data_IF_376218103478
#
_entry.id   IF_376218103478
#
_cell.length_a   1.000
_cell.length_b   1.000
_cell.length_c   1.000
_cell.angle_alpha   90.00
_cell.angle_beta   90.00
_cell.angle_gamma   90.00
#
_symmetry.space_group_name_H-M   'P 1'
#
loop_
_entity.id
_entity.type
_entity.pdbx_description
1 polymer ?
#
# COMPACT_ATOMS: atom_id res chain seq x y z
N UNK A 1 -22.79 7.42 26.33
CA UNK A 1 -21.92 6.70 26.48
C UNK A 1 -20.77 6.75 27.67
N UNK A 2 -20.46 7.85 27.78
CA UNK A 2 -19.45 8.13 28.98
C UNK A 2 -20.14 8.43 30.50
N UNK A 3 -21.31 8.34 30.51
CA UNK A 3 -21.92 8.39 31.60
C UNK A 3 -21.71 9.35 32.57
N UNK A 4 -21.82 10.61 31.93
CA UNK A 4 -21.89 11.96 32.81
C UNK A 4 -22.92 13.17 32.08
N UNK A 5 -23.44 13.43 32.55
CA UNK A 5 -24.39 14.56 32.58
C UNK A 5 -24.08 15.94 31.37
N UNK A 6 -25.19 16.25 30.29
CA UNK A 6 -24.51 17.32 29.71
C UNK A 6 -23.95 18.46 29.67
N UNK A 7 -24.39 19.29 30.90
CA UNK A 7 -23.09 20.17 31.35
C UNK A 7 -21.80 19.97 31.28
N UNK A 8 -21.40 18.87 32.00
CA UNK A 8 -20.08 18.36 32.21
C UNK A 8 -19.17 17.98 30.74
N UNK A 9 -20.14 17.40 29.80
CA UNK A 9 -19.70 17.36 28.75
C UNK A 9 -19.45 18.65 27.75
N UNK A 10 -20.44 19.22 28.01
CA UNK A 10 -19.94 21.09 27.34
C UNK A 10 -18.71 21.27 27.67
N UNK A 11 -18.23 21.36 29.00
CA UNK A 11 -17.35 21.83 29.51
C UNK A 11 -16.01 21.77 29.00
N UNK A 12 -16.21 19.60 28.83
CA UNK A 12 -14.96 19.38 27.82
C UNK A 12 -14.68 19.43 26.69
N UNK A 13 -15.97 19.90 26.08
CA UNK A 13 -15.82 19.99 24.47
C UNK A 13 -15.24 21.63 24.59
N UNK A 14 -16.04 22.27 25.67
CA UNK A 14 -15.50 24.08 25.26
C UNK A 14 -13.42 24.00 25.66
N UNK A 15 -12.87 22.94 26.17
CA UNK A 15 -11.98 23.09 26.72
C UNK A 15 -11.14 22.62 25.98
N UNK A 16 -11.27 21.46 25.39
CA UNK A 16 -11.25 21.30 23.95
C UNK A 16 -10.86 21.67 22.69
N UNK A 17 -11.90 22.78 22.74
CA UNK A 17 -11.59 23.43 21.56
C UNK A 17 -10.61 24.71 22.02
N UNK A 18 -10.77 24.83 23.14
CA UNK A 18 -9.67 26.11 23.85
C UNK A 18 -8.52 25.62 24.20
N UNK A 19 -8.08 24.56 24.25
CA UNK A 19 -6.91 24.05 23.93
C UNK A 19 -6.24 23.47 22.93
N UNK A 20 -7.03 24.11 21.42
CA UNK A 20 -7.09 23.54 19.95
C UNK A 20 -7.11 22.12 19.61
N UNK A 21 -7.31 21.20 20.55
CA UNK A 21 -6.47 20.03 20.00
C UNK A 21 -7.84 19.46 19.43
N UNK A 22 -8.95 20.15 18.56
CA UNK A 22 -9.74 19.88 17.68
C UNK A 22 -10.21 21.03 16.72
N UNK A 23 -10.56 21.00 15.72
CA UNK A 23 -11.34 22.30 15.10
C UNK A 23 -12.96 22.09 15.22
N UNK A 24 -13.40 22.87 15.77
CA UNK A 24 -15.19 23.13 16.14
C UNK A 24 -15.24 23.09 14.51
N UNK A 25 -15.25 23.88 13.43
CA UNK A 25 -15.81 23.68 12.31
C UNK A 25 -15.83 22.23 11.56
N UNK A 26 -14.63 21.53 11.97
CA UNK A 26 -14.78 19.91 11.39
C UNK A 26 -15.08 19.07 12.25
N UNK A 27 -15.69 19.40 13.57
CA UNK A 27 -16.53 18.08 14.83
C UNK A 27 -18.01 18.74 14.86
N UNK A 28 -18.40 19.43 14.88
CA UNK A 28 -19.83 19.62 14.83
C UNK A 28 -20.85 19.85 14.00
N UNK A 29 -21.82 19.59 13.80
CA UNK A 29 -23.07 19.14 12.78
C UNK A 29 -23.90 19.69 13.43
N UNK A 30 -25.08 20.78 12.75
CA UNK A 30 -26.33 20.95 13.55
C UNK A 30 -27.61 19.92 12.79
N UNK A 31 -28.35 19.53 13.21
CA UNK A 31 -29.11 18.50 12.99
C UNK A 31 -30.41 19.01 13.69
N UNK A 32 -31.91 19.54 12.25
CA UNK A 32 -32.89 19.64 12.89
C UNK A 32 -33.72 18.23 13.68
N UNK A 33 -34.08 18.21 15.19
CA UNK A 33 -34.95 16.81 15.18
C UNK A 33 -36.17 17.43 15.56
N UNK A 34 -37.63 16.47 15.49
CA UNK A 34 -39.05 16.43 15.75
C UNK A 34 -38.95 15.55 17.06
N UNK A 35 -39.12 16.39 17.91
CA UNK A 35 -39.65 15.51 19.26
C UNK A 35 -40.90 15.82 19.84
N UNK A 36 -41.46 15.03 20.43
CA UNK A 36 -43.15 15.25 20.52
C UNK A 36 -42.94 15.47 22.12
N UNK A 37 -43.72 16.80 22.65
CA UNK A 37 -42.92 17.00 23.81
C UNK A 37 -45.15 17.97 24.25
N UNK A 38 -45.29 16.37 24.77
CA UNK A 38 -47.19 17.14 25.57
C UNK A 38 -48.09 16.90 24.47
N UNK A 39 -47.75 16.37 23.84
CA UNK A 39 -48.76 16.14 21.95
C UNK A 39 -48.14 16.60 20.92
N UNK A 40 -47.60 17.50 21.49
CA UNK A 40 -47.06 18.49 20.39
C UNK A 40 -45.66 18.47 19.53
N UNK A 41 -45.63 18.46 18.33
CA UNK A 41 -44.64 17.90 17.51
C UNK A 41 -43.17 19.46 17.46
N UNK A 42 -42.26 19.42 18.37
CA UNK A 42 -41.33 20.56 18.56
C UNK A 42 -40.20 20.47 17.56
N UNK A 43 -39.50 20.85 16.95
CA UNK A 43 -38.52 21.30 16.01
C UNK A 43 -37.29 21.85 16.87
N UNK A 44 -36.34 21.03 17.13
CA UNK A 44 -35.18 21.25 17.50
C UNK A 44 -33.84 21.46 16.79
N UNK A 45 -33.22 22.51 16.96
CA UNK A 45 -31.45 22.08 16.25
C UNK A 45 -30.75 21.83 17.89
N UNK A 46 -30.26 20.65 17.40
CA UNK A 46 -29.40 19.86 18.46
C UNK A 46 -27.91 19.36 17.50
N UNK A 47 -26.65 19.95 18.23
CA UNK A 47 -25.39 19.66 17.94
C UNK A 47 -24.87 18.38 17.95
N UNK A 48 -24.41 17.54 16.87
CA UNK A 48 -23.80 16.37 17.00
C UNK A 48 -22.18 16.74 16.45
N UNK A 49 -21.56 15.39 17.14
CA UNK A 49 -20.48 15.65 17.05
C UNK A 49 -19.74 14.28 16.52
N UNK A 50 -18.81 14.52 15.91
CA UNK A 50 -17.89 13.31 14.96
C UNK A 50 -17.13 12.37 15.95
N UNK A 51 -16.90 10.96 15.23
CA UNK A 51 -16.04 10.19 16.32
C UNK A 51 -15.00 11.12 17.08
N UNK A 52 -13.89 11.80 15.97
CA UNK A 52 -12.54 12.36 16.96
C UNK A 52 -13.17 13.18 17.83
N UNK A 53 -14.30 13.68 18.06
CA UNK A 53 -14.86 15.07 19.46
C UNK A 53 -15.03 13.96 20.31
N UNK A 54 -15.75 12.69 20.54
CA UNK A 54 -16.65 11.83 20.72
C UNK A 54 -14.64 11.21 21.80
N UNK A 55 -13.77 10.56 21.10
CA UNK A 55 -12.59 9.95 21.29
C UNK A 55 -12.07 11.11 22.38
N UNK A 56 -11.53 12.46 21.93
CA UNK A 56 -11.33 13.29 22.82
C UNK A 56 -11.89 13.63 23.97
N UNK A 57 -13.18 13.83 23.96
CA UNK A 57 -14.04 13.97 25.60
C UNK A 57 -13.57 12.68 25.97
N UNK A 58 -13.27 11.20 25.86
CA UNK A 58 -13.03 10.20 26.56
C UNK A 58 -11.60 10.01 27.44
N UNK A 59 -10.76 11.15 26.53
CA UNK A 59 -9.17 11.21 27.54
C UNK A 59 -9.68 12.22 28.30
N UNK A 60 -10.38 13.40 28.90
CA UNK A 60 -11.30 14.39 29.55
C UNK A 60 -12.13 14.10 30.67
N UNK A 61 -12.75 13.32 30.12
CA UNK A 61 -13.97 12.69 31.30
C UNK A 61 -12.66 11.76 32.41
N UNK A 62 -13.41 11.78 33.72
CA UNK A 62 -12.87 11.19 34.55
C UNK A 62 -14.00 10.54 35.33
N UNK A 63 -14.28 9.10 35.09
CA UNK A 63 -14.76 7.79 35.70
C UNK A 63 -14.75 6.79 34.94
N UNK A 64 -15.40 5.68 35.90
CA UNK A 64 -15.19 4.14 35.45
C UNK A 64 -15.11 3.81 33.81
N UNK A 65 -16.24 4.01 33.51
CA UNK A 65 -16.44 3.92 32.09
C UNK A 65 -15.03 4.59 31.17
N UNK A 66 -15.04 6.15 31.12
CA UNK A 66 -14.00 6.76 30.50
C UNK A 66 -12.71 5.70 30.95
N UNK A 67 -12.67 5.53 32.22
CA UNK A 67 -10.91 4.83 32.39
C UNK A 67 -11.05 3.58 31.78
N UNK A 68 -12.58 2.42 31.61
CA UNK A 68 -12.61 1.68 30.18
C UNK A 68 -11.49 1.89 29.25
N UNK A 69 -12.28 2.89 28.57
CA UNK A 69 -12.24 3.34 27.10
C UNK A 69 -10.26 3.83 27.09
N UNK A 70 -9.90 4.38 28.07
CA UNK A 70 -8.35 4.86 28.21
C UNK A 70 -7.67 3.81 28.08
N UNK A 71 -8.00 2.14 29.06
CA UNK A 71 -7.39 1.34 28.69
C UNK A 71 -7.32 0.45 27.62
N UNK A 72 -8.37 0.57 26.49
CA UNK A 72 -8.50 0.15 25.13
C UNK A 72 -8.03 0.98 24.19
N UNK A 73 -7.74 2.12 24.03
CA UNK A 73 -7.51 2.85 23.42
C UNK A 73 -5.47 2.81 23.80
N UNK A 74 -4.97 2.55 24.95
CA UNK A 74 -3.78 2.45 25.23
C UNK A 74 -3.13 1.34 24.78
N UNK A 75 -4.14 0.24 24.89
CA UNK A 75 -3.79 -1.06 24.53
C UNK A 75 -3.81 -1.02 22.76
N UNK A 76 -4.39 -0.45 21.98
CA UNK A 76 -4.13 0.18 20.38
C UNK A 76 -3.17 0.63 20.39
N UNK A 77 -2.41 1.93 20.65
CA UNK A 77 -1.46 2.93 20.74
C UNK A 77 0.13 1.59 21.02
N UNK A 78 -0.48 1.05 22.06
CA UNK A 78 1.18 0.24 22.17
C UNK A 78 1.23 -0.76 21.38
N UNK A 79 -0.05 -1.55 20.92
CA UNK A 79 -0.09 -2.80 19.37
C UNK A 79 0.68 -1.86 18.41
N UNK A 80 0.02 -0.67 17.99
CA UNK A 80 0.59 0.40 16.75
C UNK A 80 1.42 0.34 16.37
N UNK A 81 2.48 0.88 18.40
CA UNK A 81 3.84 1.52 18.64
C UNK A 81 5.00 0.57 18.33
N UNK A 82 4.73 -0.45 19.18
CA UNK A 82 5.27 -1.99 18.90
C UNK A 82 5.42 -2.41 17.54
N UNK A 83 4.41 -2.70 17.02
CA UNK A 83 4.29 -3.75 15.90
C UNK A 83 3.93 -3.35 14.09
N UNK A 84 3.36 -1.72 14.48
CA UNK A 84 3.29 -0.97 13.11
C UNK A 84 1.81 -1.36 12.70
N UNK A 85 1.31 -1.79 13.51
CA UNK A 85 -0.20 -2.16 13.11
C UNK A 85 -1.10 -2.36 14.50
N UNK A 86 -2.63 -2.35 14.30
CA UNK A 86 -3.09 -2.73 15.22
C UNK A 86 -4.92 -3.49 14.34
N UNK A 87 -5.29 -4.36 14.32
CA UNK A 87 -5.88 -5.26 13.93
C UNK A 87 -7.03 -5.86 15.06
N UNK A 88 -8.02 -5.43 14.67
CA UNK A 88 -9.66 -6.07 15.19
C UNK A 88 -9.77 -7.57 14.62
N UNK A 89 -8.85 -8.69 14.46
CA UNK A 89 -9.37 -10.39 14.23
C UNK A 89 -10.46 -10.58 14.29
N UNK A 90 -11.06 -10.40 15.34
CA UNK A 90 -12.74 -11.02 15.69
C UNK A 90 -13.57 -9.96 14.33
N UNK A 91 -13.29 -9.73 14.48
CA UNK A 91 -14.55 -8.68 13.17
C UNK A 91 -14.39 -8.61 12.14
N UNK A 92 -13.02 -9.05 11.43
CA UNK A 92 -12.37 -9.53 10.42
C UNK A 92 -13.02 -10.59 10.00
N UNK A 93 -12.71 -11.65 10.80
CA UNK A 93 -13.32 -13.18 10.65
C UNK A 93 -14.72 -13.12 10.64
N UNK A 94 -15.72 -12.37 11.47
CA UNK A 94 -17.41 -12.62 11.67
C UNK A 94 -17.83 -12.16 10.08
N UNK A 95 -17.39 -11.35 9.72
CA UNK A 95 -18.26 -10.77 7.89
C UNK A 95 -19.13 -10.36 7.99
N UNK A 96 -19.16 -9.27 8.97
CA UNK A 96 -20.26 -8.42 9.74
C UNK A 96 -20.78 -7.85 8.20
N UNK A 97 -21.12 -6.37 8.99
CA UNK A 97 -21.77 -5.07 7.32
C UNK A 97 -21.00 -4.68 5.90
N UNK A 98 -21.52 -4.37 5.54
CA UNK A 98 -20.82 -4.24 3.90
C UNK A 98 -19.93 -3.40 3.96
N UNK A 99 -19.39 -2.99 4.81
CA UNK A 99 -18.86 -2.04 5.53
C UNK A 99 -17.11 -2.80 5.79
N UNK A 100 -17.60 -3.66 6.64
CA UNK A 100 -16.90 -4.95 7.10
C UNK A 100 -15.65 -5.97 5.91
N UNK A 101 -17.09 -6.66 4.95
CA UNK A 101 -16.30 -6.74 4.10
C UNK A 101 -15.23 -5.53 3.17
N UNK A 102 -15.92 -4.08 2.57
CA UNK A 102 -14.67 -3.38 1.88
C UNK A 102 -13.20 -3.39 2.61
N UNK A 103 -13.60 -3.45 4.28
CA UNK A 103 -11.73 -3.02 4.65
C UNK A 103 -11.52 -4.12 4.73
N UNK A 104 -11.76 -5.32 4.77
CA UNK A 104 -11.76 -6.61 4.62
C UNK A 104 -10.59 -7.14 3.51
N UNK A 105 -11.53 -6.87 2.19
CA UNK A 105 -10.84 -6.56 1.21
C UNK A 105 -9.31 -5.27 0.94
N UNK A 106 -9.93 -3.82 1.03
CA UNK A 106 -8.64 -3.48 1.70
C UNK A 106 -7.23 -3.72 2.42
N UNK A 107 -7.70 -4.76 3.69
CA UNK A 107 -6.53 -5.30 4.26
C UNK A 107 -5.64 -6.31 3.54
N UNK A 108 -6.81 -6.94 2.59
CA UNK A 108 -5.95 -8.15 1.75
C UNK A 108 -5.18 -7.10 0.70
N UNK A 109 -5.31 -6.44 0.11
CA UNK A 109 -4.65 -5.61 -1.03
C UNK A 109 -3.31 -4.93 -0.09
N UNK A 110 -3.64 -4.24 0.90
CA UNK A 110 -2.23 -4.33 1.80
C UNK A 110 -1.27 -4.56 2.41
N UNK A 111 -1.68 -6.15 2.35
CA UNK A 111 -0.84 -7.25 3.16
C UNK A 111 -0.02 -7.78 1.59
N UNK A 112 -0.75 -8.16 0.62
CA UNK A 112 -0.13 -7.81 -0.81
C UNK A 112 0.78 -7.37 -1.21
N UNK A 113 0.54 -5.53 -1.18
CA UNK A 113 1.45 -4.66 -1.75
C UNK A 113 2.66 -5.35 -0.24
N UNK A 114 2.31 -4.96 0.63
CA UNK A 114 3.16 -5.33 1.71
C UNK A 114 4.48 -6.39 1.28
N UNK A 115 4.04 -7.78 0.96
CA UNK A 115 4.53 -8.61 0.72
C UNK A 115 5.46 -8.64 -0.96
N UNK A 116 5.29 -7.81 -1.66
CA UNK A 116 5.73 -7.63 -2.69
C UNK A 116 6.68 -6.38 -3.18
N UNK A 117 6.71 -5.55 -1.91
CA UNK A 117 7.60 -4.26 -1.80
C UNK A 117 8.88 -4.88 -2.54
N UNK A 118 9.40 -4.15 -2.92
CA UNK A 118 10.86 -4.98 -4.27
C UNK A 118 11.49 -5.60 -2.89
N UNK A 119 11.92 -4.84 -1.81
CA UNK A 119 12.82 -5.15 -1.10
C UNK A 119 12.60 -6.66 0.06
N UNK A 120 11.06 -6.93 -0.03
CA UNK A 120 10.79 -8.18 0.70
C UNK A 120 10.32 -9.42 0.14
N UNK A 121 9.78 -8.79 -1.33
CA UNK A 121 9.49 -10.25 -2.16
C UNK A 121 11.34 -10.90 -2.87
N UNK A 122 11.95 -9.86 -3.15
CA UNK A 122 13.42 -10.62 -3.06
C UNK A 122 14.16 -10.71 -1.88
N UNK A 123 13.90 -10.41 -0.75
CA UNK A 123 14.13 -11.44 0.32
C UNK A 123 13.48 -12.75 1.12
N UNK A 124 12.71 -12.72 0.58
CA UNK A 124 11.48 -13.66 0.39
C UNK A 124 12.02 -14.92 -0.45
N UNK A 125 11.99 -14.09 -1.81
CA UNK A 125 12.35 -15.36 -2.50
C UNK A 125 13.57 -16.11 -2.62
N UNK A 126 14.37 -15.01 -2.13
CA UNK A 126 15.94 -15.84 -1.44
C UNK A 126 16.22 -16.96 -0.52
N UNK A 127 15.04 -16.30 0.52
CA UNK A 127 15.22 -17.02 1.86
C UNK A 127 14.73 -18.56 1.31
N UNK A 128 13.64 -18.73 0.90
CA UNK A 128 13.03 -19.88 -0.16
C UNK A 128 14.38 -20.64 -0.85
N UNK A 129 14.80 -20.11 -1.87
CA UNK A 129 15.62 -20.58 -2.52
C UNK A 129 17.15 -21.13 -1.87
N UNK A 130 17.67 -20.34 -0.62
CA UNK A 130 18.62 -20.35 -0.02
C UNK A 130 18.35 -22.04 0.98
N UNK A 131 17.22 -22.90 0.64
CA UNK A 131 16.86 -24.12 0.82
C UNK A 131 17.03 -25.15 -0.01
N UNK A 132 17.46 -24.66 -1.37
CA UNK A 132 17.83 -25.40 -2.37
C UNK A 132 19.25 -25.99 -2.00
N UNK A 133 18.99 -27.25 -2.81
CA UNK A 133 20.06 -28.05 -2.32
C UNK A 133 21.35 -27.87 -3.22
N UNK A 134 21.07 -26.81 -4.07
CA UNK A 134 22.17 -26.49 -5.23
C UNK A 134 22.23 -25.03 -4.84
N UNK A 135 22.18 -24.09 -3.81
CA UNK A 135 22.06 -22.72 -4.28
C UNK A 135 23.48 -22.85 -3.30
N UNK A 136 23.82 -21.54 -4.34
CA UNK A 136 25.03 -20.80 -3.94
C UNK A 136 24.44 -19.40 -4.27
N UNK A 137 25.19 -18.23 -3.24
CA UNK A 137 24.78 -17.41 -3.61
C UNK A 137 25.49 -16.58 -4.09
N UNK A 138 26.88 -16.81 -4.52
CA UNK A 138 28.04 -16.01 -5.17
C UNK A 138 27.56 -16.31 -6.66
N UNK A 139 27.10 -17.08 -7.06
CA UNK A 139 27.26 -18.28 -8.42
C UNK A 139 26.60 -17.21 -9.20
N UNK A 140 27.23 -17.13 -10.28
CA UNK A 140 26.32 -16.36 -11.79
C UNK A 140 25.10 -17.17 -11.82
N UNK A 141 24.81 -18.20 -11.85
CA UNK A 141 23.89 -19.22 -12.24
C UNK A 141 22.81 -18.83 -11.01
N UNK A 142 23.04 -18.62 -10.27
CA UNK A 142 21.84 -17.55 -8.46
C UNK A 142 21.52 -16.24 -9.32
N UNK A 143 22.20 -15.50 -10.39
CA UNK A 143 21.57 -13.86 -10.16
C UNK A 143 20.82 -14.44 -11.71
N UNK A 144 21.57 -15.44 -12.85
CA UNK A 144 20.95 -15.32 -13.80
C UNK A 144 19.55 -16.35 -13.57
N UNK A 145 19.21 -17.01 -12.98
CA UNK A 145 18.08 -17.83 -12.31
C UNK A 145 16.99 -16.73 -11.85
N UNK A 146 17.00 -15.50 -10.83
CA UNK A 146 16.48 -14.62 -10.12
C UNK A 146 15.81 -13.96 -11.79
N UNK A 147 16.84 -13.42 -12.25
CA UNK A 147 16.20 -12.80 -13.64
C UNK A 147 15.76 -13.48 -14.49
N UNK A 148 15.73 -14.87 -14.17
CA UNK A 148 14.56 -15.32 -15.15
C UNK A 148 13.33 -15.58 -14.57
N UNK A 149 13.01 -15.90 -13.67
CA UNK A 149 12.05 -16.19 -12.51
C UNK A 149 11.16 -14.95 -12.63
N UNK A 150 12.34 -13.59 -12.74
CA UNK A 150 11.68 -11.85 -12.47
C UNK A 150 10.94 -11.94 -14.09
N UNK A 151 11.48 -12.19 -15.05
CA UNK A 151 11.09 -12.02 -16.33
C UNK A 151 10.07 -13.52 -17.02
N UNK A 152 10.03 -13.95 -16.20
CA UNK A 152 8.91 -15.09 -16.08
C UNK A 152 7.24 -14.64 -15.76
N UNK A 153 7.75 -14.39 -14.57
CA UNK A 153 6.31 -13.26 -13.81
C UNK A 153 6.09 -12.13 -14.47
N UNK A 154 6.70 -11.39 -14.98
CA UNK A 154 6.57 -10.13 -16.22
C UNK A 154 6.05 -10.51 -17.70
N UNK A 155 6.25 -11.68 -18.13
CA UNK A 155 5.67 -12.08 -19.21
C UNK A 155 4.30 -12.61 -19.15
N UNK A 156 4.29 -13.55 -18.24
CA UNK A 156 2.95 -13.38 -17.81
C UNK A 156 2.04 -12.68 -17.43
N UNK A 157 2.03 -11.48 -16.99
CA UNK A 157 1.20 -10.37 -16.71
C UNK A 157 0.97 -9.56 -18.12
N UNK A 158 1.73 -9.41 -18.83
CA UNK A 158 2.35 -8.11 -19.88
C UNK A 158 2.73 -9.00 -21.75
N UNK A 159 2.97 -9.69 -21.25
CA UNK A 159 3.66 -10.43 -22.49
C UNK A 159 5.17 -9.84 -23.21
N UNK A 160 5.68 -9.14 -22.28
CA UNK A 160 7.08 -8.69 -22.24
C UNK A 160 8.19 -8.93 -21.36
N UNK A 161 9.49 -9.47 -21.03
CA UNK A 161 10.55 -9.13 -20.32
C UNK A 161 10.32 -7.90 -19.60
N UNK A 162 11.20 -7.83 -18.46
CA UNK A 162 11.45 -6.68 -17.93
C UNK A 162 12.28 -5.40 -18.77
N UNK A 163 12.74 -6.17 -19.35
CA UNK A 163 13.92 -5.13 -20.32
C UNK A 163 12.89 -4.81 -21.75
N UNK A 164 11.81 -5.69 -22.26
CA UNK A 164 11.19 -5.03 -23.27
C UNK A 164 10.25 -4.19 -22.87
N UNK A 165 10.09 -4.43 -21.07
CA UNK A 165 8.82 -3.35 -20.86
C UNK A 165 9.02 -1.88 -20.78
N UNK A 166 10.79 -2.00 -20.29
CA UNK A 166 11.43 -0.31 -20.34
C UNK A 166 11.62 0.27 -21.23
N UNK A 167 11.88 -0.72 -22.55
CA UNK A 167 12.43 -0.42 -24.10
C UNK A 167 11.32 0.30 -24.62
N UNK A 168 9.97 -0.58 -24.36
CA UNK A 168 8.90 -0.05 -24.96
C UNK A 168 8.19 1.11 -24.37
N UNK A 169 8.32 1.50 -23.03
CA UNK A 169 7.19 2.44 -22.03
C UNK A 169 7.81 3.34 -21.98
N UNK A 170 9.38 3.79 -22.07
CA UNK A 170 10.32 4.49 -21.70
C UNK A 170 10.04 5.29 -23.04
N UNK A 171 9.22 6.73 -22.63
CA UNK A 171 9.26 8.00 -23.63
C UNK A 171 9.18 9.20 -23.12
N UNK A 172 10.56 10.24 -23.50
CA UNK A 172 10.43 11.56 -23.21
C UNK A 172 8.88 12.23 -23.44
N UNK A 173 8.33 12.17 -24.37
CA UNK A 173 6.85 12.40 -24.40
C UNK A 173 6.21 12.53 -23.87
N UNK A 174 5.94 11.36 -23.13
CA UNK A 174 4.98 10.74 -22.28
C UNK A 174 4.91 11.19 -20.84
N UNK A 175 3.62 11.80 -20.73
CA UNK A 175 3.43 12.01 -18.71
C UNK A 175 4.51 10.98 -18.21
N UNK A 176 5.27 11.84 -17.23
CA UNK A 176 6.15 10.94 -16.54
C UNK A 176 7.26 10.21 -16.93
N UNK A 177 7.65 10.51 -18.51
CA UNK A 177 8.26 9.37 -19.51
C UNK A 177 7.54 8.17 -19.31
N UNK A 178 6.35 7.75 -19.52
CA UNK A 178 5.65 6.59 -19.14
C UNK A 178 5.75 5.45 -17.73
N UNK A 179 6.12 6.20 -16.78
CA UNK A 179 6.31 5.89 -15.49
C UNK A 179 5.25 6.04 -15.18
N UNK A 180 4.36 5.24 -14.28
CA UNK A 180 3.35 5.43 -13.26
C UNK A 180 3.85 5.49 -11.67
N UNK A 181 4.92 4.93 -11.47
CA UNK A 181 5.43 5.02 -10.06
C UNK A 181 6.86 5.41 -10.27
N UNK A 182 7.57 5.95 -9.22
CA UNK A 182 8.86 5.81 -8.99
C UNK A 182 9.10 6.61 -8.05
N UNK A 183 10.04 6.34 -7.05
CA UNK A 183 10.86 6.73 -5.28
C UNK A 183 10.05 7.83 -4.59
N UNK A 184 9.73 8.67 -5.35
CA UNK A 184 9.35 9.93 -4.53
C UNK A 184 8.00 10.27 -5.18
N UNK A 185 7.32 9.62 -5.87
CA UNK A 185 5.84 9.93 -6.12
C UNK A 185 4.49 9.94 -5.47
N UNK A 186 3.61 10.83 -5.75
CA UNK A 186 3.48 11.43 -7.13
C UNK A 186 4.27 12.65 -7.57
N UNK A 187 4.51 13.50 -6.22
CA UNK A 187 5.32 15.03 -6.46
C UNK A 187 6.26 14.94 -6.48
N UNK A 188 7.37 13.88 -6.34
CA UNK A 188 8.86 14.37 -6.46
C UNK A 188 9.28 13.92 -7.98
N UNK A 189 10.55 14.09 -8.09
CA UNK A 189 11.27 14.13 -9.44
C UNK A 189 11.37 12.90 -9.69
N UNK A 190 11.31 12.32 -10.53
CA UNK A 190 12.12 11.13 -11.47
C UNK A 190 13.46 11.54 -11.30
N UNK A 191 13.99 10.34 -10.75
CA UNK A 191 15.28 9.71 -10.70
C UNK A 191 16.00 9.01 -12.04
N UNK A 192 17.14 8.82 -12.19
CA UNK A 192 18.24 8.00 -13.73
C UNK A 192 17.80 6.79 -12.53
N UNK A 193 17.41 6.55 -11.69
CA UNK A 193 17.69 5.15 -11.39
C UNK A 193 15.97 4.54 -11.31
N UNK A 194 15.14 5.62 -11.31
CA UNK A 194 13.48 5.17 -11.24
C UNK A 194 13.56 4.31 -13.10
N UNK A 195 13.79 5.08 -13.68
CA UNK A 195 13.93 4.80 -15.25
C UNK A 195 14.57 3.83 -15.49
N UNK A 196 15.36 2.88 -14.83
CA UNK A 196 15.38 1.49 -15.03
C UNK A 196 15.00 -0.19 -14.30
N UNK A 197 13.76 0.76 -13.71
CA UNK A 197 13.06 -0.09 -12.77
C UNK A 197 11.81 -0.69 -13.44
N UNK A 198 11.56 -1.61 -14.08
CA UNK A 198 10.34 -2.54 -15.06
C UNK A 198 9.17 -1.62 -14.16
N UNK A 199 9.37 -2.47 -12.73
CA UNK A 199 7.65 -1.99 -12.15
C UNK A 199 7.20 -0.94 -12.14
N UNK A 200 8.44 0.02 -12.47
CA UNK A 200 8.14 1.32 -12.30
C UNK A 200 6.90 1.99 -13.38
N UNK A 201 6.77 1.49 -14.71
CA UNK A 201 5.94 1.48 -15.74
C UNK A 201 4.64 0.56 -16.06
N UNK A 202 4.50 -0.40 -15.16
CA UNK A 202 3.19 -1.10 -14.93
C UNK A 202 2.21 -0.19 -14.70
N UNK A 203 1.17 -0.58 -14.76
CA UNK A 203 -0.07 0.01 -15.04
C UNK A 203 -0.77 -0.44 -13.49
N UNK A 204 -1.87 -0.15 -13.05
CA UNK A 204 -2.25 -0.02 -11.44
C UNK A 204 -2.89 -1.65 -11.70
N UNK A 205 -3.68 -2.24 -13.03
CA UNK A 205 -3.93 -3.41 -13.29
C UNK A 205 -2.75 -5.08 -13.24
N UNK A 206 -2.01 -4.34 -13.64
CA UNK A 206 -0.59 -5.05 -14.24
C UNK A 206 -0.25 -5.22 -13.37
N UNK A 207 0.03 -4.43 -12.00
CA UNK A 207 0.71 -4.41 -10.89
C UNK A 207 -0.24 -5.26 -9.62
N UNK A 208 -1.66 -4.91 -10.03
CA UNK A 208 -2.28 -6.23 -8.54
C UNK A 208 -2.52 -7.60 -9.44
N UNK A 209 -2.25 -7.95 -10.80
CA UNK A 209 -1.83 -8.87 -11.76
C UNK A 209 -0.82 -9.31 -11.29
N UNK A 210 0.66 -8.84 -11.04
CA UNK A 210 1.52 -9.20 -11.08
C UNK A 210 1.78 -9.54 -9.19
N UNK A 211 1.15 -9.04 -8.30
CA UNK A 211 1.23 -9.11 -7.23
C UNK A 211 0.22 -10.04 -6.87
N UNK A 212 -0.54 -10.46 -7.60
CA UNK A 212 -1.41 -12.11 -7.77
C UNK A 212 -0.73 -13.16 -7.39
N UNK A 213 -0.06 -13.04 -8.81
CA UNK A 213 1.02 -13.98 -8.95
C UNK A 213 2.02 -14.58 -8.13
N UNK A 214 2.78 -13.35 -7.56
CA UNK A 214 4.00 -13.38 -6.51
C UNK A 214 3.37 -13.57 -5.61
N UNK A 215 2.33 -13.48 -5.19
CA UNK A 215 1.63 -14.26 -3.66
C UNK A 215 1.31 -15.41 -3.79
N UNK A 216 0.71 -16.05 -4.85
CA UNK A 216 0.43 -17.23 -4.76
C UNK A 216 1.62 -18.27 -5.22
N UNK A 217 2.79 -17.74 -5.63
CA UNK A 217 4.16 -18.56 -5.86
C UNK A 217 4.68 -18.80 -4.43
N UNK A 218 4.70 -17.66 -3.55
CA UNK A 218 5.00 -17.68 -2.74
C UNK A 218 4.39 -18.66 -1.56
N UNK A 219 2.95 -18.50 -1.68
CA UNK A 219 2.69 -19.27 -0.93
C UNK A 219 2.85 -21.10 -0.80
N UNK A 220 2.53 -21.27 -2.35
CA UNK A 220 3.50 -22.34 -2.94
C UNK A 220 4.70 -23.14 -2.03
N UNK A 221 5.52 -22.17 -2.40
CA UNK A 221 7.21 -22.37 -1.93
C UNK A 221 6.96 -22.44 -0.48
N UNK A 222 6.40 -21.88 0.54
CA UNK A 222 6.38 -21.27 1.84
C UNK A 222 5.72 -22.91 2.12
N UNK A 223 4.85 -23.30 1.65
CA UNK A 223 4.13 -24.73 1.81
C UNK A 223 4.99 -25.72 1.84
N UNK A 224 6.34 -26.31 0.20
CA UNK A 224 7.03 -26.96 0.35
C UNK A 224 8.02 -26.80 0.58
N UNK A 225 8.39 -25.55 1.50
CA UNK A 225 9.62 -25.61 2.59
C UNK A 225 9.25 -25.87 3.81
N UNK A 226 7.97 -25.80 4.56
CA UNK A 226 7.11 -26.60 5.62
C UNK A 226 7.84 -28.24 5.72
N UNK A 227 7.09 -28.61 4.21
CA UNK A 227 6.74 -29.85 4.36
C UNK A 227 8.01 -31.14 3.93
N UNK A 228 9.87 -30.04 4.16
CA UNK A 228 10.75 -30.36 4.01
C UNK A 228 11.00 -30.83 2.38
N UNK A 229 10.48 -30.75 1.17
CA UNK A 229 10.73 -31.44 0.40
C UNK A 229 11.81 -30.98 -0.56
N UNK A 230 12.83 -31.82 -0.69
CA UNK A 230 13.91 -31.48 -1.56
C UNK A 230 13.71 -30.44 -2.53
N UNK A 231 14.47 -29.58 -2.98
CA UNK A 231 14.58 -28.77 -4.27
C UNK A 231 15.39 -28.35 -5.00
N UNK A 232 15.50 -28.40 -6.10
CA UNK A 232 16.71 -27.95 -6.67
C UNK A 232 16.28 -25.93 -6.48
N UNK A 233 17.38 -25.30 -7.68
CA UNK A 233 17.15 -24.46 -8.05
C UNK A 233 15.93 -24.58 -9.84
N UNK A 234 16.50 -25.36 -10.37
CA UNK A 234 15.41 -25.49 -11.73
C UNK A 234 14.20 -26.04 -11.13
N UNK A 235 14.10 -27.20 -10.08
CA UNK A 235 12.77 -27.02 -9.77
C UNK A 235 12.08 -25.85 -9.66
N UNK A 236 12.86 -25.33 -8.82
CA UNK A 236 11.49 -24.07 -8.02
C UNK A 236 11.50 -23.40 -9.80
N UNK A 237 12.55 -23.10 -10.44
CA UNK A 237 11.82 -22.46 -11.95
C UNK A 237 10.70 -23.48 -12.72
N UNK A 238 10.59 -24.87 -13.09
CA UNK A 238 9.83 -25.91 -13.40
C UNK A 238 8.26 -25.34 -12.31
N UNK A 239 8.38 -25.27 -11.08
CA UNK A 239 7.26 -25.26 -10.22
C UNK A 239 6.35 -23.94 -10.71
N UNK A 240 7.10 -22.65 -10.88
CA UNK A 240 6.25 -21.54 -11.43
C UNK A 240 6.09 -21.50 -12.63
N UNK A 241 6.68 -22.28 -13.57
CA UNK A 241 6.22 -22.44 -15.31
C UNK A 241 4.86 -23.39 -14.97
N UNK A 242 4.41 -24.79 -13.89
CA UNK A 242 3.41 -25.40 -13.96
C UNK A 242 2.52 -24.26 -13.01
N UNK A 243 2.39 -23.03 -12.67
CA UNK A 243 1.52 -22.76 -11.50
C UNK A 243 1.03 -21.60 -12.55
N UNK A 244 1.83 -20.91 -13.48
CA UNK A 244 1.65 -19.72 -14.77
C UNK A 244 0.45 -20.60 -15.15
N UNK A 245 0.72 -21.59 -15.80
CA UNK A 245 0.16 -22.73 -16.85
C UNK A 245 -1.46 -23.13 -16.41
N UNK A 246 -1.22 -23.52 -14.91
CA UNK A 246 -2.67 -24.28 -14.24
C UNK A 246 -3.66 -22.61 -14.30
N UNK A 247 -2.74 -21.29 -14.28
CA UNK A 247 -3.48 -20.22 -13.72
C UNK A 247 -3.76 -19.52 -15.63
N UNK A 248 -4.02 -20.55 -17.04
CA UNK A 248 -3.94 -20.24 -17.89
C UNK A 248 -3.41 -18.87 -18.91
N UNK A 249 -2.11 -18.80 -17.74
CA UNK A 249 -0.81 -17.76 -18.05
C UNK A 249 -0.02 -18.02 -19.05
N UNK A 250 0.47 -17.40 -20.00
CA UNK A 250 1.63 -17.42 -21.29
C UNK A 250 3.20 -17.85 -20.03
N UNK A 251 3.43 -19.01 -20.42
CA UNK A 251 5.09 -18.98 -20.12
C UNK A 251 6.13 -18.51 -20.74
N UNK A 252 7.05 -17.58 -20.37
CA UNK A 252 7.93 -16.97 -21.39
C UNK A 252 9.00 -18.46 -21.65
N UNK A 253 9.45 -18.60 -22.65
CA UNK A 253 10.35 -19.72 -23.86
C UNK A 253 11.31 -19.23 -23.50
N UNK A 254 11.83 -18.01 -24.07
CA UNK A 254 13.38 -17.37 -24.42
C UNK A 254 14.00 -16.38 -23.18
N UNK A 255 14.75 -15.81 -23.98
CA UNK A 255 15.63 -14.62 -22.83
C UNK A 255 14.65 -13.33 -23.46
N UNK A 256 14.11 -13.25 -24.25
CA UNK A 256 13.10 -12.10 -24.49
C UNK A 256 14.12 -11.67 -25.95
N UNK A 257 13.62 -10.47 -26.72
CA UNK A 257 14.23 -9.68 -27.94
C UNK A 257 15.25 -8.94 -26.98
N UNK A 258 15.06 -8.29 -25.97
CA UNK A 258 15.82 -6.77 -25.70
C UNK A 258 16.72 -7.38 -24.63
N UNK A 259 18.28 -6.96 -24.63
CA UNK A 259 18.79 -7.30 -23.31
C UNK A 259 18.57 -6.26 -22.67
N UNK A 260 18.95 -6.15 -20.89
CA UNK A 260 18.56 -5.44 -19.73
C UNK A 260 19.62 -4.11 -20.51
N UNK A 261 21.18 -4.42 -20.97
CA UNK A 261 21.42 -3.08 -21.21
C UNK A 261 20.99 -2.09 -22.35
N UNK A 262 20.44 -2.64 -23.13
CA UNK A 262 19.84 -1.79 -24.41
C UNK A 262 19.02 -1.61 -23.78
N UNK A 263 17.37 -1.68 -22.93
CA UNK A 263 16.77 -1.04 -22.37
C UNK A 263 17.12 -0.55 -21.18
N UNK A 264 18.24 -0.13 -20.75
CA UNK A 264 18.41 0.53 -19.78
C UNK A 264 19.08 1.92 -20.28
N UNK A 265 19.85 1.94 -21.25
CA UNK A 265 20.53 2.61 -22.15
C UNK A 265 19.43 3.80 -22.77
N UNK A 266 18.82 2.88 -23.26
CA UNK A 266 17.37 3.33 -23.91
C UNK A 266 16.79 4.50 -22.82
N UNK A 267 16.26 3.88 -21.71
CA UNK A 267 15.46 4.79 -20.62
C UNK A 267 16.26 5.82 -20.13
N UNK A 268 17.79 5.64 -19.87
CA UNK A 268 18.78 6.64 -19.72
C UNK A 268 18.44 7.79 -20.62
N UNK A 269 18.67 7.76 -22.01
CA UNK A 269 18.73 8.50 -23.18
C UNK A 269 16.99 9.32 -22.49
N UNK A 270 16.26 8.30 -23.49
CA UNK A 270 15.21 9.52 -22.55
C UNK A 270 14.87 10.34 -21.82
N UNK A 271 15.69 9.48 -20.30
CA UNK A 271 15.30 10.54 -19.32
C UNK A 271 16.09 11.77 -19.15
N UNK A 272 17.58 12.10 -19.93
CA UNK A 272 18.26 12.93 -20.13
C UNK A 272 17.25 13.81 -20.49
N UNK A 273 16.20 13.40 -21.80
CA UNK A 273 15.45 14.62 -22.98
C UNK A 273 14.00 14.95 -21.62
N UNK A 274 13.60 14.57 -20.90
CA UNK A 274 12.60 14.57 -20.03
C UNK A 274 13.24 15.22 -19.14
N UNK A 275 14.23 15.02 -18.32
CA UNK A 275 14.99 16.17 -17.49
C UNK A 275 14.70 17.13 -17.82
N UNK A 276 15.04 17.85 -18.93
CA UNK A 276 14.86 19.37 -19.05
C UNK A 276 13.62 19.66 -19.14
N UNK A 277 12.46 18.86 -19.68
CA UNK A 277 10.87 19.28 -19.09
C UNK A 277 10.75 19.23 -17.62
N UNK A 278 11.18 18.62 -16.88
CA UNK A 278 10.97 18.20 -15.47
C UNK A 278 10.88 19.26 -14.95
N UNK A 279 12.63 19.82 -15.35
CA UNK A 279 13.23 20.83 -14.35
C UNK A 279 12.34 22.04 -14.70
N UNK A 280 11.66 22.26 -16.17
CA UNK A 280 11.06 23.66 -15.91
C UNK A 280 9.72 23.63 -15.12
N UNK A 281 9.47 22.32 -15.00
CA UNK A 281 7.95 22.13 -14.50
C UNK A 281 7.93 21.82 -12.92
N UNK A 282 9.00 21.58 -12.52
CA UNK A 282 9.22 21.32 -10.91
C UNK A 282 8.78 22.26 -10.30
N UNK A 283 7.91 22.79 -9.43
CA UNK A 283 7.71 23.27 -8.59
C UNK A 283 8.24 22.73 -7.17
N UNK A 284 9.08 23.24 -6.27
CA UNK A 284 9.46 23.14 -4.67
C UNK A 284 7.88 22.88 -3.82
N UNK A 285 8.02 22.36 -3.08
CA UNK A 285 7.17 22.42 -1.51
C UNK A 285 7.63 24.20 -1.15
N UNK A 286 8.84 24.97 -1.45
CA UNK A 286 8.84 26.16 -0.90
C UNK A 286 7.81 26.78 -2.24
N UNK A 287 8.16 26.76 -3.18
CA UNK A 287 7.18 27.86 -4.10
C UNK A 287 6.04 27.57 -4.41
N UNK A 288 5.25 26.55 -3.95
CA UNK A 288 3.76 26.39 -3.65
C UNK A 288 3.15 27.00 -2.37
N UNK A 289 4.52 26.74 -1.42
CA UNK A 289 3.87 27.58 0.19
C UNK A 289 4.08 28.90 -0.28
N UNK A 290 4.93 29.23 -1.19
CA UNK A 290 4.72 31.11 -1.25
C UNK A 290 3.67 31.44 -1.87
N UNK A 291 3.39 30.17 -3.01
CA UNK A 291 1.40 30.57 -4.01
C UNK A 291 0.24 30.81 -3.32
N UNK A 292 0.68 29.63 -1.85
CA UNK A 292 -0.68 29.45 -1.49
C UNK A 292 -0.49 30.81 -0.07
N UNK A 293 0.58 31.31 0.27
CA UNK A 293 0.69 32.46 1.43
C UNK A 293 0.55 33.75 0.36
N UNK A 294 0.08 33.50 -0.78
CA UNK A 294 -0.17 35.00 -1.46
C UNK A 294 -1.41 35.09 -2.07
N UNK A 295 -2.14 34.23 -1.90
CA UNK A 295 -4.00 34.22 -1.78
C UNK A 295 -4.50 34.20 -0.39
#
# INVERSE_FOLDING_TARGET
LYDVGLPTINEHIKKIYADHEQDEAATIRKFRIVQNEGGRQVTRSVNHYNLQMIIAVGFKVNNQRAVRFRVWANQIVEQYTIKGWAMDEERLKNGGTVLTKKYFEEQLERIREIRISERNFYQKLTDIYATSLDYDRNALTTKEFFAKVQNKMHYAVHRHTAAELIYERADAEKPHMGLHTWKDAPNGKIKKRDVSVAKNYLTGDEMKSMELIVSAYLDLAENRARRHIPMTMEDWAKRLDIYLQADDLEVLKDAGKISAQLARMHAETEFEKYRLVQDRLYQSDFDRYLEESAE
#
